data_IF_656846692765
#
_entry.id   IF_656846692765
#
_cell.length_a   1.000
_cell.length_b   1.000
_cell.length_c   1.000
_cell.angle_alpha   90.00
_cell.angle_beta   90.00
_cell.angle_gamma   90.00
#
_symmetry.space_group_name_H-M   'P 1'
#
loop_
_entity.id
_entity.type
_entity.pdbx_description
1 polymer ?
#
# COMPACT_ATOMS: atom_id res chain seq x y z
N UNK A 1 33.78 4.35 -11.35
CA UNK A 1 33.87 3.53 -11.98
C UNK A 1 33.17 2.59 -11.76
N UNK A 2 31.95 1.72 -11.93
CA UNK A 2 31.12 0.76 -11.29
C UNK A 2 31.88 -0.23 -11.92
N UNK A 3 32.24 -1.07 -10.93
CA UNK A 3 33.29 -2.33 -10.91
C UNK A 3 32.30 -3.67 -11.18
N UNK A 4 32.11 -3.79 -11.92
CA UNK A 4 31.25 -5.37 -12.71
C UNK A 4 32.43 -6.81 -12.53
N UNK A 5 31.45 -7.56 -11.37
CA UNK A 5 31.89 -8.60 -10.63
C UNK A 5 30.80 -9.62 -11.35
N UNK A 6 31.61 -10.85 -12.01
CA UNK A 6 30.94 -12.33 -12.53
C UNK A 6 30.90 -12.80 -11.01
N UNK A 7 29.74 -13.77 -10.67
CA UNK A 7 29.66 -14.73 -9.82
C UNK A 7 29.14 -15.82 -9.88
N UNK A 8 28.71 -16.96 -10.10
CA UNK A 8 28.11 -18.05 -9.80
C UNK A 8 27.70 -18.35 -8.83
N UNK A 9 26.31 -18.55 -8.99
CA UNK A 9 25.00 -18.91 -8.02
C UNK A 9 24.86 -20.20 -8.20
N UNK A 10 24.49 -21.07 -7.32
CA UNK A 10 24.12 -22.86 -7.65
C UNK A 10 22.80 -22.82 -6.88
N UNK A 11 22.00 -23.78 -7.00
CA UNK A 11 20.94 -23.96 -6.27
C UNK A 11 21.16 -24.74 -5.09
N UNK A 12 22.64 -25.30 -4.35
CA UNK A 12 23.11 -25.44 -3.23
C UNK A 12 23.64 -24.66 -2.42
N UNK A 13 23.67 -23.29 -2.97
CA UNK A 13 24.04 -22.51 -2.01
C UNK A 13 23.03 -21.77 -1.20
N UNK A 14 23.43 -21.46 -0.02
CA UNK A 14 22.11 -20.59 1.17
C UNK A 14 22.73 -19.51 0.91
N UNK A 15 21.57 -18.45 0.98
CA UNK A 15 21.58 -16.80 1.05
C UNK A 15 23.07 -16.78 1.72
N UNK A 16 23.67 -16.76 2.74
CA UNK A 16 24.89 -16.31 3.29
C UNK A 16 25.95 -16.97 2.74
N UNK A 17 25.92 -18.17 2.04
CA UNK A 17 27.19 -18.74 1.08
C UNK A 17 26.94 -17.89 -0.38
N UNK A 18 26.35 -17.41 -0.95
CA UNK A 18 25.99 -16.19 -1.47
C UNK A 18 26.53 -14.93 -1.32
N UNK A 19 26.44 -14.42 -0.26
CA UNK A 19 26.66 -13.47 0.26
C UNK A 19 28.39 -12.83 0.79
N UNK A 20 28.72 -13.89 1.55
CA UNK A 20 29.97 -14.43 1.22
C UNK A 20 31.34 -14.23 0.37
N UNK A 21 30.24 -15.26 -0.88
CA UNK A 21 31.24 -15.13 -2.00
C UNK A 21 31.38 -13.83 -2.77
N UNK A 22 30.31 -13.15 -2.69
CA UNK A 22 30.10 -11.32 -2.81
C UNK A 22 31.31 -10.69 -2.19
N UNK A 23 31.29 -10.80 -1.48
CA UNK A 23 31.98 -10.19 0.17
C UNK A 23 33.77 -10.62 -0.79
N UNK A 24 33.85 -11.62 -0.58
CA UNK A 24 35.09 -12.00 -1.39
C UNK A 24 35.32 -11.69 -2.06
N UNK A 25 35.12 -11.67 -3.17
CA UNK A 25 34.71 -11.49 -5.00
C UNK A 25 35.54 -9.95 -4.87
N UNK A 26 34.30 -9.18 -3.83
CA UNK A 26 34.51 -7.61 -3.93
C UNK A 26 35.65 -7.27 -3.24
N UNK A 27 37.20 -7.99 -2.55
CA UNK A 27 37.39 -7.72 -1.72
C UNK A 27 36.97 -6.96 -0.37
N UNK A 28 35.86 -7.04 -0.11
CA UNK A 28 35.44 -6.72 1.27
C UNK A 28 35.87 -7.44 2.92
N UNK A 29 36.49 -8.35 2.26
CA UNK A 29 36.94 -9.35 3.69
C UNK A 29 38.12 -8.22 4.03
N UNK A 30 37.96 -7.65 4.79
CA UNK A 30 39.36 -6.72 5.50
C UNK A 30 38.87 -5.67 6.33
N UNK A 31 37.77 -5.01 5.65
CA UNK A 31 37.32 -4.01 6.80
C UNK A 31 36.23 -4.07 8.51
N UNK A 32 36.87 -4.87 9.03
CA UNK A 32 36.14 -5.29 10.80
C UNK A 32 34.73 -5.89 10.42
N UNK A 33 34.52 -5.75 11.30
CA UNK A 33 32.45 -7.00 12.25
C UNK A 33 32.21 -5.70 11.69
N UNK A 34 31.93 -4.60 10.67
CA UNK A 34 31.21 -3.50 10.80
C UNK A 34 30.83 -3.44 9.10
N UNK A 35 30.93 -3.86 7.88
CA UNK A 35 30.69 -4.47 6.72
C UNK A 35 30.12 -5.57 6.67
N UNK A 36 28.60 -5.04 7.05
CA UNK A 36 27.47 -6.42 6.51
C UNK A 36 26.91 -5.27 4.63
N UNK A 37 26.96 -6.47 4.19
CA UNK A 37 26.50 -6.41 2.78
C UNK A 37 25.17 -6.69 2.43
N UNK A 38 24.34 -6.14 1.35
CA UNK A 38 23.18 -6.19 0.96
C UNK A 38 23.21 -6.56 -0.37
N UNK A 39 22.10 -7.39 -0.98
CA UNK A 39 22.28 -7.53 -2.76
C UNK A 39 20.99 -7.09 -2.74
N UNK A 40 20.65 -6.53 -4.25
CA UNK A 40 19.35 -5.69 -4.41
C UNK A 40 19.34 -6.22 -5.54
N UNK A 41 18.27 -5.77 -6.34
CA UNK A 41 18.00 -5.90 -8.01
C UNK A 41 18.50 -4.61 -8.55
N UNK A 42 18.29 -4.61 -10.08
CA UNK A 42 18.69 -3.15 -10.59
C UNK A 42 18.03 -1.63 -10.32
N UNK A 43 16.42 -2.46 -9.79
CA UNK A 43 15.50 -1.18 -9.23
C UNK A 43 15.83 -0.84 -7.84
N UNK A 44 16.72 -1.71 -7.01
CA UNK A 44 17.24 -1.48 -5.68
C UNK A 44 16.20 -2.20 -4.57
N UNK A 45 15.67 -3.20 -5.08
CA UNK A 45 14.66 -4.23 -4.11
C UNK A 45 15.32 -5.08 -3.44
N UNK A 46 16.00 -4.87 -1.97
CA UNK A 46 16.70 -5.36 -1.64
C UNK A 46 16.51 -7.14 -2.04
N UNK A 47 16.70 -8.24 -1.43
CA UNK A 47 16.89 -9.84 -1.78
C UNK A 47 17.04 -10.31 -0.33
N UNK A 48 15.72 -11.45 -0.04
CA UNK A 48 16.10 -12.13 1.65
C UNK A 48 16.34 -13.36 1.47
N UNK A 49 16.26 -13.97 2.63
CA UNK A 49 16.37 -14.99 2.87
C UNK A 49 14.95 -15.76 3.45
N UNK A 50 13.91 -15.80 2.24
CA UNK A 50 12.73 -15.99 2.43
C UNK A 50 12.20 -16.61 1.01
N UNK A 51 11.48 -17.53 0.98
CA UNK A 51 10.32 -18.05 0.03
C UNK A 51 9.72 -17.23 -0.14
N UNK A 52 8.97 -16.41 1.52
CA UNK A 52 7.30 -15.67 1.08
C UNK A 52 7.67 -14.68 0.28
N UNK A 53 8.66 -14.39 -0.81
CA UNK A 53 8.91 -13.13 -1.45
C UNK A 53 9.80 -13.47 -2.82
N UNK A 54 9.49 -13.12 -3.98
CA UNK A 54 10.06 -13.38 -5.17
C UNK A 54 11.05 -12.51 -5.05
N UNK A 55 11.58 -11.78 -3.90
CA UNK A 55 12.45 -11.10 -4.06
C UNK A 55 13.88 -11.91 -3.13
N UNK A 56 14.26 -12.83 -3.72
CA UNK A 56 15.46 -13.91 -3.34
C UNK A 56 15.85 -14.84 -3.96
N UNK A 57 17.72 -14.95 -3.62
CA UNK A 57 18.02 -15.58 -4.33
C UNK A 57 17.82 -16.20 -5.80
N UNK A 58 16.87 -17.39 -5.08
CA UNK A 58 16.31 -18.68 -6.08
C UNK A 58 15.33 -18.12 -7.27
N UNK A 59 15.14 -16.58 -7.54
CA UNK A 59 14.13 -16.00 -8.58
C UNK A 59 15.20 -15.05 -9.22
N UNK A 60 16.66 -15.54 -9.30
CA UNK A 60 17.94 -14.47 -10.15
C UNK A 60 17.68 -15.59 -11.27
N UNK A 61 18.04 -15.23 -12.78
CA UNK A 61 18.01 -15.12 -13.56
C UNK A 61 19.37 -15.28 -14.21
N UNK A 62 20.17 -16.01 -15.10
CA UNK A 62 20.87 -15.95 -15.74
C UNK A 62 21.39 -14.62 -16.70
N UNK A 63 22.93 -14.25 -16.09
CA UNK A 63 23.29 -12.88 -16.90
C UNK A 63 22.48 -11.32 -16.33
N UNK A 64 21.84 -11.69 -15.14
CA UNK A 64 21.09 -11.00 -14.51
C UNK A 64 22.14 -9.69 -13.99
N UNK A 65 22.30 -8.38 -13.76
CA UNK A 65 22.96 -7.48 -12.83
C UNK A 65 22.16 -7.49 -11.99
N UNK A 66 22.80 -7.49 -10.35
CA UNK A 66 22.64 -7.33 -8.79
C UNK A 66 23.35 -5.99 -8.32
N UNK A 67 22.67 -5.25 -7.48
CA UNK A 67 23.30 -3.47 -7.04
C UNK A 67 23.89 -4.82 -5.53
N UNK A 68 24.90 -4.09 -5.35
CA UNK A 68 25.50 -4.66 -3.52
C UNK A 68 25.17 -3.42 -2.97
N UNK A 69 24.66 -3.49 -2.16
CA UNK A 69 24.61 -2.28 -0.88
C UNK A 69 25.79 -2.53 0.20
N UNK A 70 25.68 -1.82 0.91
CA UNK A 70 26.92 -1.86 2.06
C UNK A 70 26.16 -1.24 3.09
N UNK A 71 26.28 -1.77 4.63
CA UNK A 71 26.09 -1.07 5.88
C UNK A 71 25.77 0.91 6.01
N UNK A 72 26.80 1.20 5.31
CA UNK A 72 27.46 2.76 4.96
C UNK A 72 25.77 3.09 3.94
N UNK A 73 25.32 3.04 3.30
CA UNK A 73 24.24 2.97 2.24
C UNK A 73 22.78 2.31 2.25
N UNK A 74 22.35 3.30 3.13
CA UNK A 74 20.86 2.74 4.01
C UNK A 74 19.68 2.09 2.37
N UNK A 75 19.84 2.74 1.83
CA UNK A 75 19.21 2.22 0.30
C UNK A 75 19.72 2.55 -1.20
N UNK A 76 19.77 1.64 -1.68
CA UNK A 76 20.68 1.30 -3.17
C UNK A 76 20.00 1.95 -4.15
N UNK A 77 19.49 2.99 -4.73
CA UNK A 77 18.68 3.84 -5.43
C UNK A 77 18.96 3.15 -7.26
N UNK A 78 17.60 2.57 -7.73
CA UNK A 78 17.56 1.86 -8.96
C UNK A 78 18.50 2.91 -9.90
N UNK A 79 19.22 2.38 -11.08
CA UNK A 79 19.67 2.60 -12.28
C UNK A 79 18.70 3.27 -13.37
N UNK A 80 18.12 2.49 -13.52
CA UNK A 80 16.75 2.79 -14.74
C UNK A 80 15.61 4.24 -13.89
N UNK A 81 16.01 4.86 -14.94
CA UNK A 81 14.31 5.86 -14.72
C UNK A 81 13.07 4.92 -14.42
N UNK A 82 12.64 5.70 -13.04
CA UNK A 82 11.23 5.05 -13.00
C UNK A 82 10.28 5.34 -13.79
N UNK A 83 9.80 4.29 -14.68
CA UNK A 83 8.46 4.28 -15.32
C UNK A 83 7.13 3.51 -14.43
N UNK A 84 5.94 4.56 -15.09
CA UNK A 84 4.75 4.07 -14.72
C UNK A 84 3.71 3.49 -15.39
N UNK A 85 2.86 2.96 -15.00
CA UNK A 85 1.91 2.62 -15.65
C UNK A 85 0.29 2.07 -15.22
N UNK A 86 -1.02 2.54 -15.28
CA UNK A 86 -1.95 2.20 -14.73
C UNK A 86 -2.32 0.99 -15.03
N UNK A 87 -2.39 0.48 -13.98
CA UNK A 87 -2.46 -1.80 -14.24
C UNK A 87 -3.99 -1.75 -13.11
N UNK A 88 -5.28 -2.13 -14.40
CA UNK A 88 -6.56 -2.05 -13.87
C UNK A 88 -7.00 -3.59 -14.22
N UNK A 89 -6.63 -3.89 -15.25
CA UNK A 89 -6.63 -5.61 -15.86
C UNK A 89 -5.38 -6.34 -15.40
N UNK A 90 -5.67 -7.31 -16.03
CA UNK A 90 -4.52 -8.44 -15.67
C UNK A 90 -4.59 -8.73 -17.27
N UNK A 91 -3.33 -8.80 -17.87
CA UNK A 91 -3.11 -8.72 -19.02
C UNK A 91 -2.67 -10.28 -18.75
N UNK A 92 -1.86 -10.54 -17.83
CA UNK A 92 -0.91 -11.93 -18.03
C UNK A 92 -1.75 -12.91 -17.47
N UNK A 93 -3.25 -13.25 -16.92
CA UNK A 93 -4.02 -14.14 -17.34
C UNK A 93 -3.74 -15.06 -15.23
N UNK A 94 -2.84 -14.44 -14.93
CA UNK A 94 -2.17 -15.41 -13.65
C UNK A 94 -2.86 -14.63 -12.58
N UNK A 95 -3.57 -13.43 -12.49
CA UNK A 95 -4.57 -13.58 -11.36
C UNK A 95 -6.18 -13.99 -11.48
N UNK A 96 -6.22 -14.72 -10.39
CA UNK A 96 -7.50 -15.27 -10.03
C UNK A 96 -9.06 -14.75 -10.21
N UNK A 97 -8.86 -13.12 -9.89
CA UNK A 97 -9.38 -12.20 -9.72
C UNK A 97 -9.29 -11.06 -10.66
N UNK A 98 -10.03 -10.20 -11.40
CA UNK A 98 -10.34 -8.64 -11.60
C UNK A 98 -9.30 -8.17 -10.30
N UNK A 99 -8.10 -7.23 -11.03
CA UNK A 99 -7.22 -6.14 -10.14
C UNK A 99 -7.89 -5.60 -8.76
N UNK A 100 -9.47 -5.38 -9.50
CA UNK A 100 -10.66 -4.68 -8.75
C UNK A 100 -11.00 -5.82 -7.30
N UNK A 101 -11.11 -6.83 -7.55
CA UNK A 101 -11.99 -7.68 -6.87
C UNK A 101 -10.79 -8.56 -6.04
N UNK A 102 -9.49 -8.25 -6.47
CA UNK A 102 -8.44 -9.57 -5.61
C UNK A 102 -7.90 -8.93 -4.11
N UNK A 103 -7.57 -10.04 -3.41
CA UNK A 103 -7.31 -9.32 -2.30
C UNK A 103 -5.89 -8.83 -2.42
N UNK A 104 -5.64 -7.82 -1.13
CA UNK A 104 -4.50 -7.20 -1.04
C UNK A 104 -3.04 -8.08 -0.81
N UNK A 105 -3.28 -9.41 -0.37
CA UNK A 105 -2.52 -10.11 -0.56
C UNK A 105 -1.91 -11.12 -1.90
N UNK A 106 -2.82 -10.75 -2.71
CA UNK A 106 -2.80 -11.79 -3.89
C UNK A 106 -2.33 -11.05 -4.94
N UNK A 107 -2.50 -9.20 -4.35
CA UNK A 107 -2.24 -8.02 -6.01
C UNK A 107 -1.01 -7.68 -5.69
N UNK A 108 -0.45 -7.96 -4.10
CA UNK A 108 0.99 -7.50 -3.91
C UNK A 108 1.76 -8.44 -4.33
N UNK A 109 1.14 -9.85 -3.85
CA UNK A 109 2.30 -11.19 -4.53
C UNK A 109 2.43 -10.76 -5.67
N UNK A 110 1.50 -10.70 -6.90
CA UNK A 110 1.05 -10.90 -8.11
C UNK A 110 2.42 -9.64 -9.00
N UNK A 111 2.19 -8.35 -8.40
CA UNK A 111 2.45 -7.44 -8.55
C UNK A 111 4.09 -7.02 -8.17
N UNK A 112 4.53 -7.65 -7.10
CA UNK A 112 5.73 -8.39 -6.95
C UNK A 112 6.35 -9.23 -8.01
N UNK A 113 5.81 -10.57 -8.15
CA UNK A 113 6.40 -10.98 -9.17
C UNK A 113 6.44 -10.55 -10.67
N UNK A 114 5.34 -9.35 -10.90
CA UNK A 114 6.01 -8.72 -12.09
C UNK A 114 6.94 -7.67 -12.54
N UNK A 115 7.22 -7.43 -10.94
CA UNK A 115 8.44 -6.13 -10.81
C UNK A 115 9.83 -7.03 -10.98
N UNK A 116 9.68 -8.15 -10.22
CA UNK A 116 10.83 -9.12 -10.18
C UNK A 116 11.02 -9.69 -12.06
N UNK A 117 9.90 -9.75 -12.48
CA UNK A 117 10.61 -10.24 -14.18
C UNK A 117 10.63 -9.19 -14.80
N UNK A 118 10.47 -7.82 -14.43
CA UNK A 118 10.62 -6.10 -15.21
C UNK A 118 12.20 -6.37 -14.49
N UNK A 119 12.18 -6.17 -13.67
CA UNK A 119 13.99 -6.15 -12.89
C UNK A 119 14.80 -6.98 -14.08
N UNK A 120 14.42 -8.77 -13.97
CA UNK A 120 15.56 -9.22 -14.96
C UNK A 120 15.41 -8.87 -16.72
N UNK A 121 14.99 -8.34 -17.24
CA UNK A 121 14.85 -7.42 -17.87
C UNK A 121 14.86 -6.14 -18.14
N UNK A 122 15.32 -5.61 -16.85
CA UNK A 122 16.24 -3.75 -16.88
C UNK A 122 15.36 -3.04 -16.76
N UNK A 123 14.39 -3.47 -16.81
CA UNK A 123 13.17 -1.99 -16.62
C UNK A 123 12.63 -2.36 -14.89
N UNK A 124 12.34 -0.86 -14.96
CA UNK A 124 11.66 -0.14 -13.64
C UNK A 124 10.54 0.11 -13.53
N UNK A 125 9.48 -0.46 -13.78
CA UNK A 125 8.16 -0.23 -13.58
C UNK A 125 7.31 -0.03 -12.79
N UNK A 126 6.47 0.42 -12.21
CA UNK A 126 5.40 0.94 -11.35
C UNK A 126 3.94 0.49 -11.63
N UNK A 127 3.51 -0.06 -11.10
CA UNK A 127 1.81 -0.44 -11.31
C UNK A 127 1.23 -0.05 -10.75
N UNK A 128 0.10 1.13 -11.11
CA UNK A 128 -0.74 1.61 -10.19
C UNK A 128 -2.06 0.78 -10.25
N UNK A 129 -2.43 0.46 -9.36
CA UNK A 129 -3.53 -0.68 -9.35
C UNK A 129 -4.99 -0.17 -8.92
N UNK A 130 -5.14 1.24 -9.08
CA UNK A 130 -5.89 2.34 -8.59
C UNK A 130 -5.88 3.33 -9.45
N UNK A 131 -7.61 3.62 -10.19
CA UNK A 131 -7.29 5.28 -11.02
C UNK A 131 -7.00 6.39 -9.72
N UNK A 132 -6.65 7.47 -10.76
CA UNK A 132 -6.31 8.67 -10.04
C UNK A 132 -7.29 9.54 -8.89
N UNK A 133 -8.89 8.65 -9.67
CA UNK A 133 -9.90 9.71 -9.24
C UNK A 133 -10.19 9.23 -7.81
N UNK A 134 -10.35 7.73 -7.52
CA UNK A 134 -10.15 6.90 -6.32
C UNK A 134 -8.89 7.38 -5.25
N UNK A 135 -7.87 7.89 -5.41
CA UNK A 135 -6.58 8.43 -4.61
C UNK A 135 -7.31 9.56 -4.47
N UNK A 136 -7.60 10.54 -4.94
CA UNK A 136 -7.81 12.00 -4.63
C UNK A 136 -8.98 12.02 -4.21
N UNK A 137 -10.14 11.28 -4.25
CA UNK A 137 -11.12 11.07 -3.32
C UNK A 137 -10.56 10.89 -1.80
N UNK A 138 -9.70 9.99 -1.70
CA UNK A 138 -9.52 9.41 -0.85
C UNK A 138 -8.54 10.67 0.46
N UNK A 139 -8.16 11.35 -0.63
CA UNK A 139 -7.05 12.44 0.14
C UNK A 139 -7.98 13.59 0.26
N UNK A 140 -8.78 13.72 -0.97
CA UNK A 140 -9.93 14.91 -0.02
C UNK A 140 -10.74 14.63 0.94
N UNK A 141 -11.13 13.70 1.00
CA UNK A 141 -11.87 13.17 2.21
C UNK A 141 -10.66 12.68 3.42
N UNK A 142 -9.51 12.36 3.53
CA UNK A 142 -8.42 12.92 4.81
C UNK A 142 -8.35 13.65 5.06
N UNK A 143 -8.71 15.27 3.92
CA UNK A 143 -8.27 16.51 4.58
C UNK A 143 -9.37 17.40 4.96
N UNK A 144 -10.60 16.96 4.55
CA UNK A 144 -12.00 17.47 5.05
C UNK A 144 -12.29 16.95 6.48
N UNK A 145 -11.76 15.92 6.87
CA UNK A 145 -12.22 15.33 7.94
C UNK A 145 -11.20 16.06 9.67
N UNK A 146 -12.46 16.09 10.28
CA UNK A 146 -11.78 16.68 11.17
C UNK A 146 -10.71 16.05 12.65
N UNK A 147 -9.95 16.88 13.17
CA UNK A 147 -9.03 15.76 14.25
C UNK A 147 -10.44 15.04 15.30
N UNK A 148 -11.76 15.32 15.42
CA UNK A 148 -12.32 15.07 16.51
C UNK A 148 -13.08 13.84 15.84
N UNK A 149 -13.27 13.20 14.93
CA UNK A 149 -13.90 12.25 14.13
C UNK A 149 -12.88 11.76 13.61
N UNK A 150 -11.89 11.00 14.17
CA UNK A 150 -10.63 9.83 13.96
C UNK A 150 -11.37 9.09 12.86
N UNK A 151 -10.85 9.31 11.65
CA UNK A 151 -11.26 8.46 10.70
C UNK A 151 -11.04 6.64 10.81
N UNK A 152 -12.52 6.58 11.11
CA UNK A 152 -11.96 4.85 11.29
C UNK A 152 -11.73 3.96 10.10
N UNK A 153 -11.16 4.76 8.84
CA UNK A 153 -10.32 4.12 8.29
C UNK A 153 -9.18 4.34 8.06
N UNK A 154 -8.39 5.23 8.47
CA UNK A 154 -6.72 5.64 8.58
C UNK A 154 -6.34 6.28 9.97
N UNK A 155 -7.07 5.73 11.14
CA UNK A 155 -5.59 5.87 12.39
C UNK A 155 -4.17 5.31 12.07
N UNK A 156 -3.91 5.38 13.14
CA UNK A 156 -2.36 5.39 13.22
C UNK A 156 -2.09 3.54 12.88
N UNK A 157 -2.73 2.72 13.68
CA UNK A 157 -2.50 1.37 13.91
C UNK A 157 -3.31 0.94 12.45
N UNK A 158 -4.34 1.36 11.89
CA UNK A 158 -4.92 0.56 10.22
C UNK A 158 -4.57 1.32 9.40
N UNK A 159 -3.33 2.30 9.84
CA UNK A 159 -2.45 2.68 8.34
C UNK A 159 -1.31 2.02 8.18
N UNK A 160 -0.49 1.95 9.08
CA UNK A 160 0.25 0.55 9.15
C UNK A 160 0.30 -0.79 9.45
N UNK A 161 -0.92 -1.16 9.30
CA UNK A 161 -1.48 -2.29 8.87
C UNK A 161 -1.99 -2.46 7.16
N UNK A 162 -2.53 -1.55 7.25
CA UNK A 162 -2.79 -0.91 5.62
C UNK A 162 -1.29 -1.62 4.89
N UNK A 163 -0.24 -0.86 5.70
CA UNK A 163 1.05 -0.45 4.37
C UNK A 163 1.66 -2.08 4.56
N UNK A 164 1.84 -2.46 6.33
CA UNK A 164 2.21 -3.89 6.26
C UNK A 164 1.57 -4.98 5.04
N UNK A 165 0.33 -4.71 5.17
CA UNK A 165 -0.26 -5.91 3.97
C UNK A 165 0.22 -5.32 2.31
N UNK A 166 0.24 -4.02 2.26
CA UNK A 166 0.22 -3.78 0.75
C UNK A 166 2.04 -3.75 0.19
N UNK A 167 3.02 -3.58 1.27
CA UNK A 167 4.15 -3.47 0.96
C UNK A 167 5.01 -4.35 1.73
N UNK A 168 5.77 -5.15 1.45
CA UNK A 168 6.70 -5.86 2.78
C UNK A 168 7.99 -4.71 3.22
N UNK A 169 7.31 -4.63 3.92
CA UNK A 169 8.23 -3.68 5.00
C UNK A 169 8.47 -4.27 6.44
N UNK A 170 9.58 -4.56 7.12
CA UNK A 170 9.72 -4.78 8.56
C UNK A 170 9.94 -3.57 9.07
N UNK A 171 8.28 -3.31 10.23
CA UNK A 171 8.00 -2.16 11.08
C UNK A 171 8.01 -1.00 10.82
N UNK A 172 7.31 0.08 10.30
CA UNK A 172 7.52 0.74 10.45
C UNK A 172 7.80 2.01 11.76
N UNK A 173 9.08 1.35 12.30
CA UNK A 173 9.73 2.00 13.31
C UNK A 173 9.47 3.80 13.28
N UNK A 174 9.80 4.25 12.75
CA UNK A 174 9.47 5.82 12.49
C UNK A 174 8.61 6.69 12.78
N UNK A 175 8.05 7.50 14.06
CA UNK A 175 7.43 8.20 13.97
C UNK A 175 6.70 9.21 13.45
N UNK A 176 5.36 9.00 12.73
CA UNK A 176 5.40 10.14 11.44
C UNK A 176 3.99 10.53 12.15
N UNK A 177 3.70 11.88 12.24
CA UNK A 177 2.49 12.56 11.92
C UNK A 177 1.27 11.77 11.20
N UNK A 178 0.36 11.29 11.77
CA UNK A 178 -0.84 10.47 11.58
C UNK A 178 -1.64 11.09 10.52
N UNK A 179 -1.83 11.92 10.15
CA UNK A 179 -2.18 12.99 8.38
C UNK A 179 -0.89 11.74 7.27
N UNK A 180 0.15 12.04 7.68
CA UNK A 180 1.21 11.40 7.23
C UNK A 180 1.49 10.14 6.77
N UNK A 181 1.54 9.43 7.56
CA UNK A 181 0.88 8.11 7.62
C UNK A 181 -0.14 7.21 7.16
N UNK A 182 -1.30 8.03 7.11
CA UNK A 182 -2.67 7.70 6.31
C UNK A 182 -2.54 8.09 4.92
N UNK A 183 -1.64 9.27 4.14
CA UNK A 183 -0.78 9.47 2.96
C UNK A 183 -0.43 8.03 2.28
N UNK A 184 0.65 8.07 3.43
CA UNK A 184 1.51 6.40 2.83
C UNK A 184 0.72 5.05 2.83
N UNK A 185 -0.56 5.16 3.81
CA UNK A 185 -1.10 3.89 3.37
C UNK A 185 -2.22 4.26 2.19
N UNK A 186 -2.39 5.24 1.93
CA UNK A 186 -2.91 5.50 0.74
C UNK A 186 -2.41 5.33 -0.90
N UNK A 187 -0.97 5.77 -0.80
CA UNK A 187 -0.47 6.01 -1.72
C UNK A 187 0.13 4.41 -1.50
N UNK A 188 0.47 3.56 -0.52
CA UNK A 188 0.68 1.51 -0.43
C UNK A 188 -0.38 1.27 -1.24
N UNK A 189 -1.34 1.31 -1.35
CA UNK A 189 -2.68 0.96 -1.74
C UNK A 189 -3.30 1.16 -3.22
N UNK A 190 -2.34 2.00 -3.55
CA UNK A 190 -2.35 2.08 -5.10
C UNK A 190 -1.17 1.55 -5.65
N UNK A 191 0.21 1.28 -4.55
CA UNK A 191 1.48 0.70 -5.34
C UNK A 191 1.65 -0.78 -4.84
N UNK A 192 0.61 -1.54 -4.51
CA UNK A 192 0.77 -2.80 -3.42
C UNK A 192 2.35 -3.54 -4.60
N UNK A 193 3.42 -4.31 -3.59
CA UNK A 193 4.30 -4.69 -3.94
C UNK A 193 5.17 -4.13 -4.49
N UNK A 194 5.74 -2.24 -4.69
CA UNK A 194 6.60 -2.09 -4.83
C UNK A 194 6.50 -0.99 -3.60
N UNK A 195 7.57 -1.21 -2.21
CA UNK A 195 7.39 -0.28 -1.41
C UNK A 195 9.03 0.59 -1.55
N UNK A 196 10.24 0.04 -2.11
CA UNK A 196 11.06 1.20 -1.92
C UNK A 196 11.12 1.87 -2.85
N UNK A 197 10.45 1.54 -4.46
CA UNK A 197 10.02 2.83 -5.19
C UNK A 197 9.23 3.82 -4.96
N UNK A 198 8.62 3.63 -4.45
CA UNK A 198 7.24 4.97 -3.55
C UNK A 198 8.25 5.76 -2.77
N UNK A 199 9.04 5.24 -2.12
CA UNK A 199 9.76 5.51 -0.49
C UNK A 199 10.85 6.53 -1.08
N UNK A 200 11.88 6.05 -2.29
CA UNK A 200 12.17 6.61 -3.58
C UNK A 200 11.85 8.65 -3.65
N UNK A 201 10.87 7.80 -3.94
CA UNK A 201 9.88 9.19 -4.61
C UNK A 201 9.91 10.31 -3.65
N UNK A 202 9.04 9.71 -2.72
CA UNK A 202 8.91 10.72 -1.30
C UNK A 202 10.17 11.23 -1.26
N UNK A 203 11.34 10.58 -0.95
CA UNK A 203 12.33 11.15 -0.46
C UNK A 203 12.83 12.07 -1.98
N UNK A 204 12.73 11.80 -2.48
CA UNK A 204 13.08 13.04 -3.72
C UNK A 204 12.50 14.17 -4.01
N UNK A 205 11.15 14.31 -3.93
CA UNK A 205 10.15 15.46 -3.40
C UNK A 205 10.26 16.19 -2.16
N UNK A 206 11.13 15.73 -1.46
CA UNK A 206 11.40 16.12 -0.10
C UNK A 206 13.28 16.81 -0.59
N UNK A 207 13.65 16.31 -1.07
CA UNK A 207 14.73 17.23 -1.74
C UNK A 207 14.73 17.96 -2.49
N UNK A 208 13.61 17.98 -3.28
CA UNK A 208 12.95 19.56 -4.46
C UNK A 208 12.69 20.39 -3.41
N UNK A 209 11.82 19.93 -2.25
CA UNK A 209 11.37 21.19 -1.02
C UNK A 209 12.07 21.73 -0.58
N UNK A 210 13.39 20.98 -0.07
CA UNK A 210 14.29 21.29 1.32
C UNK A 210 15.65 22.43 0.30
N UNK A 211 15.44 22.18 -1.35
CA UNK A 211 16.18 23.18 -2.18
C UNK A 211 16.11 24.89 -1.52
N UNK A 212 14.44 24.67 -1.20
CA UNK A 212 14.61 26.15 -0.04
C UNK A 212 14.93 25.86 1.54
N UNK A 213 16.21 26.88 1.33
CA UNK A 213 16.87 26.00 3.18
C UNK A 213 15.60 27.15 4.16
N UNK A 214 14.45 27.80 4.15
CA UNK A 214 13.78 27.80 4.83
C UNK A 214 12.85 26.39 5.02
N UNK A 215 13.02 25.52 4.59
CA UNK A 215 11.73 24.20 4.33
C UNK A 215 12.24 23.17 5.61
N UNK A 216 11.89 22.78 6.29
CA UNK A 216 12.00 21.66 6.99
C UNK A 216 12.95 20.46 6.45
N UNK A 217 13.89 19.75 7.11
CA UNK A 217 14.78 18.79 6.44
C UNK A 217 13.93 17.17 6.75
N UNK A 218 12.81 17.33 7.32
CA UNK A 218 11.99 16.35 7.53
C UNK A 218 11.10 15.99 6.51
N UNK A 219 10.34 14.56 6.34
CA UNK A 219 9.35 14.30 5.24
C UNK A 219 8.23 15.19 5.78
N UNK A 220 7.09 15.39 4.98
CA UNK A 220 6.28 15.99 4.91
C UNK A 220 4.83 15.96 4.59
N UNK A 221 3.52 15.90 4.72
CA UNK A 221 2.45 15.74 3.88
C UNK A 221 2.56 16.01 2.32
N UNK A 222 3.36 16.95 2.16
CA UNK A 222 3.36 17.45 0.23
C UNK A 222 3.92 17.05 0.01
N UNK A 223 4.97 16.16 0.42
CA UNK A 223 6.04 15.22 -0.31
C UNK A 223 5.39 13.68 -0.82
N UNK A 224 4.88 13.29 0.14
CA UNK A 224 3.69 12.18 -0.25
C UNK A 224 3.17 12.50 -1.42
N UNK A 225 2.75 13.52 -1.04
CA UNK A 225 1.37 14.03 -2.38
C UNK A 225 1.86 14.66 -3.92
N UNK A 226 3.09 15.03 -3.68
CA UNK A 226 4.25 15.49 -4.58
C UNK A 226 4.38 13.79 -5.31
N UNK A 227 5.45 12.97 -4.45
CA UNK A 227 5.63 11.64 -5.01
C UNK A 227 3.97 10.76 -5.73
N UNK A 228 2.51 10.75 -5.27
CA UNK A 228 1.28 10.03 -5.82
C UNK A 228 1.52 11.04 -6.95
N UNK A 229 1.07 12.26 -7.03
CA UNK A 229 0.71 12.92 -8.56
C UNK A 229 2.05 13.13 -9.20
N UNK A 230 2.91 12.89 -9.06
CA UNK A 230 4.40 12.33 -9.86
C UNK A 230 4.34 10.99 -10.49
N UNK A 231 3.98 10.19 -9.74
CA UNK A 231 3.44 8.83 -10.34
C UNK A 231 2.11 8.65 -11.40
N UNK A 232 1.03 9.18 -10.93
CA UNK A 232 -0.02 9.36 -12.09
C UNK A 232 0.37 10.15 -12.67
N UNK A 233 1.36 11.03 -13.08
CA UNK A 233 1.70 12.15 -14.04
C UNK A 233 2.66 11.05 -15.33
N UNK A 234 3.31 10.39 -14.66
CA UNK A 234 4.13 9.60 -15.32
C UNK A 234 3.30 8.83 -16.08
N UNK A 235 2.37 7.90 -15.48
CA UNK A 235 1.40 7.03 -16.09
C UNK A 235 0.53 7.62 -16.77
N UNK A 236 0.90 8.92 -17.32
CA UNK A 236 -0.50 9.57 -17.85
C UNK A 236 -2.16 9.52 -17.27
N UNK A 237 -2.06 9.15 -16.52
CA UNK A 237 -3.38 8.76 -15.91
C UNK A 237 -3.86 9.41 -14.93
N UNK A 238 -4.32 11.12 -14.64
CA UNK A 238 -4.21 11.81 -13.96
C UNK A 238 -5.61 11.78 -14.72
N UNK A 239 -7.03 11.77 -13.48
CA UNK A 239 -8.01 12.26 -13.69
C UNK A 239 -8.60 10.81 -13.95
N UNK A 240 -7.85 9.59 -14.35
CA UNK A 240 -8.09 8.24 -14.57
C UNK A 240 -9.14 7.82 -13.78
N UNK A 241 -10.28 7.31 -14.19
CA UNK A 241 -11.49 6.42 -13.45
C UNK A 241 -11.24 5.15 -14.10
N UNK A 242 -11.73 3.83 -13.24
CA UNK A 242 -11.90 2.47 -13.91
C UNK A 242 -12.84 2.55 -14.97
N UNK A 243 -12.11 1.40 -16.23
CA UNK A 243 -12.95 0.97 -17.34
C UNK A 243 -14.27 0.95 -17.15
N UNK A 244 -15.34 1.16 -17.50
CA UNK A 244 -16.61 0.86 -17.70
C UNK A 244 -16.47 -0.90 -18.73
N UNK A 245 -16.48 -1.57 -17.42
CA UNK A 245 -16.74 -2.67 -18.06
C UNK A 245 -18.48 -3.18 -18.31
N UNK A 246 -18.66 -3.80 -19.14
CA UNK A 246 -20.08 -4.34 -19.44
C UNK A 246 -20.73 -4.87 -18.05
N UNK A 247 -19.82 -5.42 -16.85
CA UNK A 247 -20.04 -5.95 -16.12
C UNK A 247 -20.79 -4.59 -14.55
N UNK A 248 -20.10 -3.66 -15.02
CA UNK A 248 -20.36 -2.44 -14.38
C UNK A 248 -21.81 -1.60 -14.92
N UNK A 249 -21.69 -2.02 -15.95
CA UNK A 249 -23.07 -1.34 -17.37
C UNK A 249 -24.39 -2.17 -16.35
N UNK A 250 -24.04 -3.51 -15.95
CA UNK A 250 -25.28 -4.12 -15.44
C UNK A 250 -25.48 -3.89 -13.89
N UNK A 251 -24.39 -3.55 -13.20
CA UNK A 251 -24.67 -3.18 -11.62
C UNK A 251 -24.95 -1.81 -11.58
N UNK A 252 -24.70 -1.25 -12.47
CA UNK A 252 -24.71 0.75 -12.22
C UNK A 252 -26.28 0.71 -12.76
N UNK A 253 -26.98 0.11 -13.65
CA UNK A 253 -28.32 -0.08 -14.22
C UNK A 253 -28.97 -0.98 -12.96
N UNK A 254 -28.69 -2.08 -12.44
CA UNK A 254 -29.38 -2.62 -11.81
C UNK A 254 -29.36 -1.54 -10.23
N UNK A 255 -29.14 -0.84 -9.98
CA UNK A 255 -28.86 -0.12 -8.89
C UNK A 255 -29.68 1.18 -9.37
N UNK A 256 -29.86 1.89 -10.86
CA UNK A 256 -30.33 2.80 -11.04
C UNK A 256 -32.05 2.04 -11.35
N UNK A 257 -31.77 0.91 -11.71
CA UNK A 257 -33.65 0.18 -12.07
C UNK A 257 -33.96 0.05 -10.95
N UNK A 258 -33.34 -0.02 -8.98
CA UNK A 258 -33.43 -0.27 -7.65
C UNK A 258 -34.17 1.29 -7.29
N UNK A 259 -33.63 2.21 -7.79
CA UNK A 259 -33.86 3.48 -7.80
C UNK A 259 -34.92 4.29 -8.78
N UNK A 260 -35.71 3.65 -9.67
CA UNK A 260 -36.38 4.25 -10.33
C UNK A 260 -37.49 2.80 -10.81
N UNK A 261 -37.79 1.82 -9.61
CA UNK A 261 -38.99 2.15 -8.65
C UNK A 261 -39.63 2.83 -8.77
N UNK A 262 -40.68 3.21 -9.00
CA UNK A 262 -41.75 4.43 -8.65
C UNK A 262 -42.31 3.47 -7.47
N UNK A 263 -43.10 4.40 -6.54
CA UNK A 263 -43.99 3.91 -5.33
C UNK A 263 -45.37 3.43 -6.05
N UNK A 264 -45.53 2.17 -5.93
CA UNK A 264 -46.51 1.15 -6.57
C UNK A 264 -47.61 2.23 -5.89
N UNK A 265 -48.58 2.72 -6.71
CA UNK A 265 -50.21 3.45 -6.60
C UNK A 265 -50.83 2.87 -5.26
N UNK A 266 -50.42 1.27 -4.82
CA UNK A 266 -50.97 0.69 -3.82
C UNK A 266 -50.93 0.49 -2.41
N UNK A 267 -50.51 2.24 -2.05
CA UNK A 267 -50.32 1.93 -0.32
C UNK A 267 -51.28 3.29 -0.25
N UNK A 268 -52.23 3.93 -0.92
CA UNK A 268 -53.29 4.65 -0.50
C UNK A 268 -54.71 4.06 0.06
N UNK A 269 -55.28 2.99 -0.09
CA UNK A 269 -55.77 2.07 0.40
C UNK A 269 -55.63 1.27 1.46
N UNK A 270 -54.66 1.59 2.45
CA UNK A 270 -54.84 1.06 3.47
C UNK A 270 -54.36 2.12 4.52
N UNK A 271 -54.14 3.55 4.59
CA UNK A 271 -55.00 4.45 5.05
C UNK A 271 -56.07 4.45 5.99
N UNK A 272 -57.23 3.99 5.38
CA UNK A 272 -58.28 3.94 5.47
C UNK A 272 -59.13 3.10 6.83
N UNK A 273 -58.37 2.03 6.95
CA UNK A 273 -58.56 0.82 7.94
C UNK A 273 -57.98 0.91 9.25
N UNK A 274 -57.33 2.05 9.54
CA UNK A 274 -57.02 2.07 11.17
C UNK A 274 -58.04 3.22 11.79
N UNK A 275 -58.59 3.05 12.14
CA UNK A 275 -59.81 3.86 12.90
C UNK A 275 -59.13 4.71 14.27
N UNK A 276 -59.64 5.61 15.13
CA UNK A 276 -59.20 5.74 16.10
C UNK A 276 -59.12 4.63 17.23
N UNK A 277 -58.19 5.26 18.02
CA UNK A 277 -57.42 4.56 19.30
C UNK A 277 -56.82 6.10 19.96
N UNK A 278 -57.48 6.39 21.21
CA UNK A 278 -56.94 7.40 22.09
C UNK A 278 -55.68 7.03 22.58
N UNK A 279 -55.12 8.54 22.73
CA UNK A 279 -53.87 8.92 23.49
C UNK A 279 -54.53 8.63 24.69
N UNK A 280 -53.95 7.97 25.99
CA UNK A 280 -54.03 8.89 27.32
C UNK A 280 -52.91 9.68 27.77
N UNK A 281 -52.91 10.91 27.50
CA UNK A 281 -51.93 11.10 28.61
C UNK A 281 -52.01 11.11 29.90
N UNK A 282 -50.67 10.62 30.85
CA UNK A 282 -50.15 11.07 32.31
C UNK A 282 -49.21 10.67 32.24
N UNK A 283 -48.76 11.97 32.52
CA UNK A 283 -47.43 12.34 33.91
C UNK A 283 -46.01 11.98 34.01
N UNK A 284 -45.35 13.05 34.17
CA UNK A 284 -43.99 12.90 35.04
C UNK A 284 -43.81 12.23 36.02
N UNK A 285 -42.78 11.74 35.91
CA UNK A 285 -41.64 11.91 37.38
C UNK A 285 -40.27 11.53 36.62
N UNK A 286 -39.47 12.48 37.55
CA UNK A 286 -38.25 12.68 38.02
C UNK A 286 -37.17 11.61 38.39
N UNK A 287 -35.92 12.36 38.36
CA UNK A 287 -34.69 12.14 38.49
C UNK A 287 -34.23 11.49 39.67
N UNK A 288 -33.85 10.61 40.00
CA UNK A 288 -32.09 10.39 40.50
C UNK A 288 -31.32 8.91 40.19
N UNK A 289 -30.28 9.67 40.32
CA UNK A 289 -28.85 8.34 40.57
C UNK A 289 -29.20 6.97 41.09
N UNK A 290 -28.14 6.53 40.42
CA UNK A 290 -27.43 5.58 41.50
C UNK A 290 -26.09 4.93 40.44
N UNK A 291 -24.92 4.48 40.44
CA UNK A 291 -23.95 3.93 41.11
C UNK A 291 -23.72 2.61 40.01
N UNK A 292 -22.14 2.00 40.53
CA UNK A 292 -21.93 0.65 39.35
C UNK A 292 -22.28 -0.69 39.53
N UNK A 293 -22.15 -1.18 38.59
CA UNK A 293 -22.00 -2.56 38.74
C UNK A 293 -20.91 -3.20 38.76
N UNK A 294 -20.34 -3.28 39.66
CA UNK A 294 -19.29 -4.31 39.77
C UNK A 294 -19.06 -5.63 39.29
N UNK A 295 -17.81 -6.43 39.01
CA UNK A 295 -17.66 -7.64 38.47
C UNK A 295 -17.47 -8.68 39.44
N UNK A 296 -18.00 -9.46 39.35
CA UNK A 296 -17.68 -10.71 40.17
C UNK A 296 -16.63 -11.95 39.43
N UNK A 297 -15.66 -12.31 40.26
CA UNK A 297 -14.40 -12.87 39.92
C UNK A 297 -14.70 -14.33 40.99
N UNK A 298 -14.04 -15.42 40.01
CA UNK A 298 -13.77 -16.77 40.09
C UNK A 298 -14.20 -17.72 41.64
N UNK A 299 -14.69 -18.93 40.99
CA UNK A 299 -13.71 -19.75 40.90
C UNK A 299 -14.32 -21.52 40.46
N UNK A 300 -13.31 -21.68 39.62
CA UNK A 300 -12.83 -23.24 40.42
C UNK A 300 -13.54 -24.51 40.44
N UNK A 301 -13.23 -25.94 39.62
CA UNK A 301 -13.58 -26.71 40.05
C UNK A 301 -13.34 -28.00 38.86
N UNK A 302 -12.78 -29.02 39.17
CA UNK A 302 -12.09 -30.02 37.96
C UNK A 302 -10.57 -30.27 37.91
#
# INVERSE_FOLDING_TARGET
MTELKKFIITPSMTHDDILLSIEAGLGLHGFGEDQEIFVCDVNGQRFYDSDATTFNFNNVVDGEELLVGTKHNVRVRPSPRVEAVLYLEDDTGLLKKTVQDSSRGDLRAHISALLRNDAAVRKNIVRLVKPHRIITDKIETLEKASDRTPKRNYNVARSKAIMESNWYCDGITQEFPKKMLALMAILSEATPGHHDVPRDLIIDAKNERIADPRESSDIQEIDVKSAIHRLYRIARAIDSDWPETQARKKVYNKRKGKMAEEPDEDVEELADCLGEASLPDTMDVDDEDDGPVVQPGRRRGG
#
